data_IF_750600099182
#
_entry.id   IF_750600099182
#
_cell.length_a   1.000
_cell.length_b   1.000
_cell.length_c   1.000
_cell.angle_alpha   90.00
_cell.angle_beta   90.00
_cell.angle_gamma   90.00
#
_symmetry.space_group_name_H-M   'P 1'
#
loop_
_entity.id
_entity.type
_entity.pdbx_description
1 polymer ?
#
# COMPACT_ATOMS: atom_id res chain seq x y z
N UNK A 1 9.37 -4.42 17.80
CA UNK A 1 8.75 -3.90 16.31
C UNK A 1 8.95 -1.96 16.38
N UNK A 2 9.19 -1.08 15.72
CA UNK A 2 9.40 0.30 15.89
C UNK A 2 7.91 0.40 16.48
N UNK A 3 7.80 1.22 17.48
CA UNK A 3 6.20 2.25 17.67
C UNK A 3 6.25 3.21 16.96
N UNK A 4 7.67 4.20 17.14
CA UNK A 4 7.96 5.52 16.67
C UNK A 4 8.96 5.50 15.43
N UNK A 5 9.00 6.09 14.33
CA UNK A 5 10.30 6.36 13.89
C UNK A 5 10.23 8.46 13.56
N UNK A 6 11.00 9.00 13.89
CA UNK A 6 11.54 10.54 13.60
C UNK A 6 12.26 10.67 12.56
N UNK A 7 12.24 11.85 11.51
CA UNK A 7 12.66 12.14 10.80
C UNK A 7 13.33 13.43 11.21
N UNK A 8 14.71 13.78 11.19
CA UNK A 8 15.49 15.40 11.65
C UNK A 8 15.33 15.30 13.26
N UNK A 9 14.81 14.63 14.07
CA UNK A 9 14.68 14.12 15.50
C UNK A 9 13.66 15.34 15.31
N UNK A 10 12.14 15.78 14.53
CA UNK A 10 11.30 16.65 14.98
C UNK A 10 10.08 15.39 15.25
N UNK A 11 9.42 16.22 16.19
CA UNK A 11 8.32 15.78 16.56
C UNK A 11 6.73 16.12 15.44
N UNK A 12 7.12 16.66 14.91
CA UNK A 12 6.36 17.05 13.30
C UNK A 12 6.77 16.37 12.09
N UNK A 13 7.91 16.00 11.97
CA UNK A 13 7.84 14.57 11.01
C UNK A 13 8.27 13.13 11.54
N UNK A 14 7.24 12.66 11.61
CA UNK A 14 7.46 11.00 12.45
C UNK A 14 6.39 10.27 12.05
N UNK A 15 6.59 9.16 12.00
CA UNK A 15 5.26 8.02 11.20
C UNK A 15 5.82 6.92 12.97
N UNK A 16 4.30 7.10 13.16
CA UNK A 16 4.03 6.07 14.92
C UNK A 16 2.95 4.77 14.19
N UNK A 17 3.10 3.71 14.97
CA UNK A 17 2.41 2.36 14.44
C UNK A 17 2.07 1.91 15.54
N UNK A 18 0.99 1.56 15.47
CA UNK A 18 0.27 0.60 16.32
C UNK A 18 -0.17 -0.85 15.97
N UNK A 19 0.09 -1.89 16.76
CA UNK A 19 0.36 -3.48 16.94
C UNK A 19 -1.11 -4.26 17.39
N UNK A 20 -1.28 -4.62 16.90
CA UNK A 20 -1.71 -5.80 17.93
C UNK A 20 -1.58 -7.00 18.65
N UNK A 21 -1.95 -7.51 19.81
CA UNK A 21 -0.53 -8.61 20.98
C UNK A 21 0.00 -9.45 19.68
N UNK A 22 -0.92 -10.14 18.36
CA UNK A 22 -0.56 -10.70 17.78
C UNK A 22 0.85 -10.12 16.78
N UNK A 23 1.20 -9.01 17.30
CA UNK A 23 2.15 -8.43 16.45
C UNK A 23 2.10 -8.00 14.60
N UNK A 24 0.79 -8.20 14.21
CA UNK A 24 0.49 -7.43 13.48
C UNK A 24 0.23 -5.86 13.35
N UNK A 25 0.68 -5.23 12.46
CA UNK A 25 0.24 -4.16 12.21
C UNK A 25 -0.72 -3.81 11.93
N UNK A 26 -1.53 -2.61 13.16
CA UNK A 26 -2.84 -2.59 12.97
C UNK A 26 -3.11 -1.34 12.29
N UNK A 27 -2.14 -0.34 12.87
CA UNK A 27 -2.44 1.30 12.39
C UNK A 27 -1.21 2.02 12.15
N UNK A 28 -0.69 2.72 11.02
CA UNK A 28 0.25 3.61 10.87
C UNK A 28 -0.31 5.25 10.60
N UNK A 29 0.51 6.11 11.23
CA UNK A 29 -0.21 7.54 11.55
C UNK A 29 1.18 8.52 11.17
N UNK A 30 1.23 8.62 9.71
CA UNK A 30 2.71 9.66 9.72
C UNK A 30 2.00 11.18 9.85
N UNK A 31 3.15 12.04 10.53
CA UNK A 31 2.84 13.52 11.12
C UNK A 31 4.18 14.09 9.61
N UNK A 32 3.80 14.65 8.68
CA UNK A 32 4.50 15.24 7.75
C UNK A 32 4.65 16.58 8.13
N UNK A 33 5.43 17.26 8.78
CA UNK A 33 5.21 18.79 9.21
C UNK A 33 3.71 19.63 9.18
N UNK A 34 3.00 18.75 9.96
CA UNK A 34 1.67 18.92 10.54
C UNK A 34 0.89 18.19 9.62
N UNK A 35 1.01 17.89 8.46
CA UNK A 35 -0.03 16.96 7.33
C UNK A 35 -0.07 15.38 8.17
N UNK A 36 -1.30 15.18 8.63
CA UNK A 36 -1.14 13.71 8.99
C UNK A 36 -2.41 12.72 8.83
N UNK A 37 -1.73 11.79 8.29
CA UNK A 37 -2.40 11.05 7.61
C UNK A 37 -2.30 9.46 8.40
N UNK A 38 -3.72 8.50 8.47
CA UNK A 38 -3.62 7.62 9.30
C UNK A 38 -3.52 6.48 8.33
N UNK A 39 -3.07 5.58 8.77
CA UNK A 39 -3.40 4.24 7.40
C UNK A 39 -3.82 3.21 8.49
N UNK A 40 -5.05 2.56 8.40
CA UNK A 40 -5.63 1.45 9.21
C UNK A 40 -5.35 0.44 7.98
N UNK A 41 -5.09 -0.62 8.77
CA UNK A 41 -4.77 -2.26 8.06
C UNK A 41 -5.93 -3.28 9.13
N UNK A 42 -6.76 -3.36 8.49
CA UNK A 42 -8.09 -4.42 9.15
C UNK A 42 -8.34 -5.65 8.39
N UNK A 43 -7.69 -6.09 8.79
CA UNK A 43 -7.32 -8.17 7.70
C UNK A 43 -7.05 -7.69 6.29
N UNK A 44 -7.43 -8.12 5.17
CA UNK A 44 -7.35 -7.66 3.99
C UNK A 44 -7.71 -6.11 3.41
N UNK A 45 -8.13 -5.34 4.34
CA UNK A 45 -8.69 -4.16 3.73
C UNK A 45 -7.75 -3.00 4.57
N UNK A 46 -7.24 -2.00 3.32
CA UNK A 46 -6.24 -0.68 3.81
C UNK A 46 -7.75 0.56 3.61
N UNK A 47 -7.51 1.40 4.56
CA UNK A 47 -8.27 2.73 4.83
C UNK A 47 -7.12 3.43 4.75
N UNK A 48 -7.47 5.28 4.37
CA UNK A 48 -6.57 6.25 4.75
C UNK A 48 -7.38 7.32 4.86
N UNK A 49 -7.09 7.90 6.33
CA UNK A 49 -8.26 8.69 6.39
C UNK A 49 -9.60 8.36 6.58
N UNK A 50 -9.98 6.93 7.06
CA UNK A 50 -11.06 6.58 7.32
C UNK A 50 -12.09 6.30 5.57
N UNK A 51 -11.29 6.55 4.88
CA UNK A 51 -11.72 6.04 3.26
C UNK A 51 -10.98 4.99 3.24
N UNK A 52 -11.67 3.87 2.42
CA UNK A 52 -11.07 2.55 1.64
C UNK A 52 -10.09 2.89 0.27
N UNK A 53 -8.91 2.35 0.76
CA UNK A 53 -8.18 2.65 -0.21
C UNK A 53 -8.02 1.43 -1.57
N UNK A 54 -7.85 0.20 -0.52
CA UNK A 54 -7.54 -0.84 -1.04
C UNK A 54 -8.18 -2.61 -0.27
N UNK A 55 -8.87 -3.66 -1.42
CA UNK A 55 -9.06 -4.73 -0.45
C UNK A 55 -7.94 -5.93 -1.43
N UNK A 56 -7.38 -6.30 -0.06
CA UNK A 56 -5.91 -7.22 -0.92
C UNK A 56 -6.97 -8.88 -1.35
N UNK A 57 -6.70 -9.50 -2.19
CA UNK A 57 -6.76 -10.73 -2.43
C UNK A 57 -5.46 -11.45 -3.26
N UNK A 58 -5.08 -12.49 -3.17
CA UNK A 58 -3.87 -13.39 -3.23
C UNK A 58 -3.10 -12.91 -4.68
N UNK A 59 -3.74 -12.22 -5.72
CA UNK A 59 -2.91 -11.79 -7.41
C UNK A 59 -2.71 -10.39 -6.75
N UNK A 60 -3.18 -9.44 -6.07
CA UNK A 60 -3.13 -8.05 -5.93
C UNK A 60 -4.11 -7.29 -5.23
N UNK A 61 -4.96 -6.44 -5.36
CA UNK A 61 -5.36 -5.73 -4.34
C UNK A 61 -6.96 -5.47 -5.53
N UNK A 62 -8.03 -5.21 -5.01
CA UNK A 62 -9.11 -3.80 -5.62
C UNK A 62 -8.99 -2.66 -4.84
N UNK A 63 -9.66 -1.91 -5.64
CA UNK A 63 -9.28 -0.73 -5.49
C UNK A 63 -10.60 0.18 -5.76
N UNK A 64 -11.09 1.21 -5.14
CA UNK A 64 -12.19 2.21 -5.79
C UNK A 64 -11.82 2.69 -6.64
N UNK A 65 -12.37 2.93 -8.01
CA UNK A 65 -12.74 3.73 -9.39
C UNK A 65 -13.98 4.06 -9.37
N UNK A 66 -13.69 6.02 -9.03
CA UNK A 66 -15.15 6.44 -9.14
C UNK A 66 -16.56 5.37 -8.59
N UNK A 67 -17.16 5.26 -9.44
CA UNK A 67 -18.34 4.37 -8.29
C UNK A 67 -18.49 3.17 -8.25
N UNK A 68 -17.20 2.74 -9.29
CA UNK A 68 -16.89 1.05 -9.17
C UNK A 68 -15.11 0.80 -8.50
N UNK A 69 -15.61 -0.65 -9.14
CA UNK A 69 -14.38 -0.48 -8.69
C UNK A 69 -12.87 -1.73 -9.63
N UNK A 70 -11.70 -1.42 -9.16
CA UNK A 70 -10.54 -1.72 -10.07
C UNK A 70 -9.77 -2.76 -9.85
N UNK A 71 -9.60 -3.90 -10.57
CA UNK A 71 -8.53 -4.61 -10.11
C UNK A 71 -7.02 -4.77 -10.20
N UNK A 72 -6.35 -4.71 -9.36
CA UNK A 72 -5.00 -3.99 -9.65
C UNK A 72 -4.46 -5.92 -9.31
N UNK A 73 -3.31 -6.03 -10.48
CA UNK A 73 -2.72 -7.33 -10.65
C UNK A 73 -1.19 -6.92 -9.98
N UNK A 74 -0.11 -7.75 -9.37
CA UNK A 74 0.90 -7.77 -9.11
C UNK A 74 1.65 -9.08 -9.96
N UNK A 75 2.88 -8.47 -10.39
CA UNK A 75 3.77 -9.54 -10.91
C UNK A 75 4.37 -10.32 -10.21
N UNK A 76 4.73 -11.06 -9.43
CA UNK A 76 6.15 -11.19 -8.50
C UNK A 76 6.62 -12.29 -8.91
N UNK A 77 8.38 -12.19 -8.61
CA UNK A 77 9.37 -12.74 -8.34
C UNK A 77 9.03 -14.15 -7.64
N UNK A 78 9.80 -15.18 -8.05
CA UNK A 78 10.29 -16.20 -6.86
C UNK A 78 10.25 -15.95 -5.75
N UNK A 79 10.64 -14.64 -5.05
CA UNK A 79 10.81 -14.62 -3.63
C UNK A 79 9.86 -13.42 -3.07
N UNK A 80 8.77 -13.90 -4.13
CA UNK A 80 7.63 -12.98 -3.87
C UNK A 80 7.68 -11.30 -3.53
N UNK A 81 8.86 -10.78 -4.19
CA UNK A 81 9.15 -9.75 -4.72
C UNK A 81 7.66 -9.05 -5.79
N UNK A 82 7.37 -7.92 -5.44
CA UNK A 82 6.24 -7.44 -6.90
C UNK A 82 7.40 -6.43 -7.72
N UNK A 83 7.30 -6.84 -8.82
CA UNK A 83 8.06 -6.91 -10.01
C UNK A 83 7.53 -5.36 -10.82
N UNK A 84 6.24 -5.86 -11.13
CA UNK A 84 5.46 -4.94 -11.91
C UNK A 84 3.74 -5.07 -10.82
N UNK A 85 3.25 -3.79 -11.28
CA UNK A 85 2.27 -3.74 -10.92
C UNK A 85 1.13 -3.29 -12.06
N UNK A 86 -0.05 -3.90 -12.39
CA UNK A 86 -1.02 -3.37 -13.52
C UNK A 86 -2.18 -3.64 -13.50
N UNK A 87 -3.11 -2.48 -14.27
CA UNK A 87 -4.51 -2.54 -14.02
C UNK A 87 -5.22 -2.68 -15.66
N UNK A 88 -6.09 -3.27 -16.06
CA UNK A 88 -6.83 -2.77 -16.85
C UNK A 88 -7.66 -1.63 -16.73
N UNK A 89 -6.81 -0.40 -17.46
CA UNK A 89 -7.55 0.56 -16.62
C UNK A 89 -8.52 1.38 -18.38
N UNK A 90 -8.39 0.92 -19.42
CA UNK A 90 -9.08 1.02 -20.60
C UNK A 90 -10.33 -0.25 -20.65
N UNK A 91 -10.49 -0.80 -19.67
CA UNK A 91 -11.28 -1.96 -19.92
C UNK A 91 -11.52 -2.37 -21.37
N UNK A 92 -10.57 -2.93 -22.01
CA UNK A 92 -10.11 -3.77 -23.26
C UNK A 92 -10.20 -4.92 -23.12
N UNK A 93 -9.69 -5.63 -21.91
CA UNK A 93 -9.32 -6.93 -21.45
C UNK A 93 -7.89 -7.06 -21.83
N UNK A 94 -6.86 -6.47 -22.25
CA UNK A 94 -5.34 -6.52 -22.57
C UNK A 94 -4.91 -5.75 -21.68
N UNK A 95 -3.52 -6.03 -20.97
CA UNK A 95 -2.32 -4.91 -21.08
C UNK A 95 -1.30 -4.29 -21.82
N UNK A 96 -1.43 -3.14 -21.61
CA UNK A 96 -0.62 -1.99 -22.47
C UNK A 96 0.43 -2.12 -21.70
N UNK A 97 1.22 -1.91 -22.08
CA UNK A 97 2.52 -0.93 -21.10
C UNK A 97 2.37 0.62 -20.67
N UNK A 98 1.15 0.80 -21.17
CA UNK A 98 0.45 2.64 -20.66
C UNK A 98 -0.36 1.96 -19.29
N UNK A 99 -0.30 0.84 -19.06
CA UNK A 99 -1.37 0.64 -17.68
C UNK A 99 -0.44 0.26 -16.98
N UNK A 100 1.08 0.03 -17.44
CA UNK A 100 1.84 -0.33 -16.28
C UNK A 100 2.19 1.00 -14.95
N UNK A 101 1.14 0.76 -13.60
CA UNK A 101 1.31 1.53 -13.00
C UNK A 101 2.72 1.54 -11.91
N UNK A 102 3.42 0.40 -12.06
CA UNK A 102 4.61 0.19 -11.74
C UNK A 102 5.57 -0.46 -11.80
N UNK A 103 6.68 -0.12 -12.23
CA UNK A 103 8.02 -1.60 -12.15
C UNK A 103 8.84 -1.37 -10.77
N UNK A 104 9.32 -1.95 -10.89
CA UNK A 104 10.64 -2.05 -9.78
C UNK A 104 11.07 -3.23 -9.75
N UNK A 105 12.86 -2.91 -9.57
CA UNK A 105 13.93 -4.08 -8.85
C UNK A 105 14.64 -4.23 -7.66
N UNK A 106 14.70 -4.87 -7.61
CA UNK A 106 15.58 -5.20 -6.26
C UNK A 106 16.94 -5.31 -6.20
N UNK A 107 17.77 -4.97 -5.88
CA UNK A 107 18.81 -5.70 -5.27
C UNK A 107 19.04 -6.54 -4.28
N UNK A 108 19.89 -7.36 -4.43
CA UNK A 108 20.15 -8.61 -3.27
C UNK A 108 20.35 -8.07 -2.22
N UNK A 109 19.24 -7.98 -0.86
CA UNK A 109 18.76 -7.67 0.49
C UNK A 109 17.61 -6.59 0.71
N UNK A 110 17.55 -5.88 -0.84
CA UNK A 110 16.43 -4.52 -0.71
C UNK A 110 16.76 -3.52 -1.09
#
# INVERSE_FOLDING_TARGET
>A
MPTEIKFDNSNTKKINYTYSADRTKFRKVTNDNGNITTTDYIGNYVYENNVLKQISHAEGYVEPNGSGWQYVYRYTDIWGNTRITYADDNNDGAISTSEIRREQNYYPFG
#
